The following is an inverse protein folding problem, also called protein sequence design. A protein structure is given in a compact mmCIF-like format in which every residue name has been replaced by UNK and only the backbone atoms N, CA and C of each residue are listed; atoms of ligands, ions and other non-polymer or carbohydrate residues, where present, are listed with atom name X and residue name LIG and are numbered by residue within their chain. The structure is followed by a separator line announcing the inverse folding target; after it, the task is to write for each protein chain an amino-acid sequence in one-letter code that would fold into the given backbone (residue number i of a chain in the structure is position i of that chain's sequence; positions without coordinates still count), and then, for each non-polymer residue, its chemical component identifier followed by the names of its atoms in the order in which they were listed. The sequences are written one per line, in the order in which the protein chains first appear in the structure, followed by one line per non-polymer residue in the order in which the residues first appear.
data_IF_330511559523
#
_entry.id   IF_330511559523
#
_cell.length_a   1.000
_cell.length_b   1.000
_cell.length_c   1.000
_cell.angle_alpha   90.00
_cell.angle_beta   90.00
_cell.angle_gamma   90.00
#
_symmetry.space_group_name_H-M   'P 1'
#
loop_
_entity.id
_entity.type
_entity.pdbx_description
1 polymer ?
#
# COMPACT_ATOMS: atom_id res chain seq x y z
N UNK A 1 -7.66 23.41 -5.92
CA UNK A 1 -8.33 22.48 -4.42
C UNK A 1 -9.67 22.16 -4.87
N UNK A 2 -9.08 20.40 -5.19
CA UNK A 2 -9.89 19.52 -5.68
C UNK A 2 -11.16 19.05 -4.63
N UNK A 3 -12.35 19.14 -4.88
CA UNK A 3 -13.39 19.06 -4.26
C UNK A 3 -13.27 17.26 -4.42
N UNK A 4 -13.09 16.78 -3.65
CA UNK A 4 -13.56 14.91 -3.66
C UNK A 4 -14.88 15.29 -3.32
N UNK A 5 -16.15 14.67 -4.27
CA UNK A 5 -17.09 14.84 -4.17
C UNK A 5 -17.87 14.63 -2.65
N UNK A 6 -18.72 15.78 -2.44
CA UNK A 6 -18.96 15.57 -0.53
C UNK A 6 -19.75 14.53 -0.61
N UNK A 7 -18.18 14.30 0.76
CA UNK A 7 -19.11 12.97 1.47
C UNK A 7 -20.16 13.79 2.50
N UNK A 8 -21.28 13.25 2.06
CA UNK A 8 -21.89 13.89 3.33
C UNK A 8 -21.82 13.88 4.46
N UNK A 9 -21.36 13.89 5.93
CA UNK A 9 -21.10 13.30 7.09
C UNK A 9 -21.84 13.47 8.25
N UNK A 10 -23.45 14.05 7.53
CA UNK A 10 -24.31 13.63 8.56
C UNK A 10 -25.13 12.96 8.94
N UNK A 11 -24.58 12.02 8.51
CA UNK A 11 -24.91 10.45 8.38
C UNK A 11 -23.71 9.52 8.58
N UNK A 12 -23.10 9.22 9.63
CA UNK A 12 -21.71 7.77 9.74
C UNK A 12 -22.21 6.79 8.82
N UNK A 13 -23.27 6.35 8.58
CA UNK A 13 -23.89 4.81 7.50
C UNK A 13 -24.72 5.81 6.83
N UNK A 14 -24.95 4.81 5.53
CA UNK A 14 -26.04 5.28 4.51
C UNK A 14 -27.23 4.01 4.52
N UNK A 15 -26.70 2.39 5.26
CA UNK A 15 -27.49 1.61 4.78
C UNK A 15 -27.74 0.80 3.30
N UNK A 16 -27.08 2.11 2.72
CA UNK A 16 -26.81 1.33 1.34
C UNK A 16 -26.12 -0.06 0.35
N UNK A 17 -25.34 0.00 1.26
CA UNK A 17 -24.34 -1.40 1.78
C UNK A 17 -25.29 -2.76 1.98
N UNK A 18 -25.46 -2.84 2.92
CA UNK A 18 -26.40 -3.97 3.71
C UNK A 18 -26.45 -4.88 3.06
N UNK A 19 -26.83 -4.86 1.89
CA UNK A 19 -26.87 -6.26 1.11
C UNK A 19 -26.06 -6.80 -0.17
N UNK A 20 -24.97 -6.45 0.50
CA UNK A 20 -23.77 -7.25 0.23
C UNK A 20 -23.18 -6.33 -1.49
N UNK A 21 -23.66 -4.93 -1.78
CA UNK A 21 -23.28 -4.15 -2.71
C UNK A 21 -22.85 -2.76 -2.09
N UNK A 22 -21.90 -2.37 -3.14
CA UNK A 22 -20.99 -1.17 -2.98
C UNK A 22 -21.22 -0.11 -4.08
N UNK A 23 -21.17 0.74 -3.86
CA UNK A 23 -20.77 1.78 -5.20
C UNK A 23 -19.32 2.47 -5.13
N UNK A 24 -18.66 2.52 -6.78
CA UNK A 24 -17.78 2.67 -6.67
C UNK A 24 -17.93 4.46 -6.92
N UNK A 25 -16.72 5.39 -6.83
CA UNK A 25 -16.48 6.66 -7.25
C UNK A 25 -17.37 7.19 -8.51
N UNK A 26 -17.43 6.49 -9.32
CA UNK A 26 -18.18 6.58 -10.85
C UNK A 26 -20.13 6.26 -10.50
N UNK A 27 -20.20 6.22 -9.22
CA UNK A 27 -21.90 5.69 -9.06
C UNK A 27 -22.31 4.39 -9.69
N UNK A 28 -21.39 3.95 -10.08
CA UNK A 28 -21.97 2.39 -10.57
C UNK A 28 -21.68 1.45 -9.16
N UNK A 29 -22.66 0.45 -9.29
CA UNK A 29 -22.95 -0.57 -7.83
C UNK A 29 -22.63 -1.57 -8.83
N UNK A 30 -21.82 -2.01 -7.51
CA UNK A 30 -21.44 -3.82 -7.70
C UNK A 30 -20.90 -4.77 -6.36
N UNK A 31 -20.78 -5.44 -6.53
CA UNK A 31 -20.96 -6.36 -5.81
C UNK A 31 -19.64 -6.61 -4.68
N UNK A 32 -19.66 -6.38 -3.21
CA UNK A 32 -18.73 -6.53 -2.27
C UNK A 32 -17.79 -7.35 -2.45
N UNK A 33 -18.12 -8.85 -3.28
CA UNK A 33 -16.99 -9.53 -3.80
C UNK A 33 -16.84 -9.33 -4.74
N UNK A 34 -16.80 -8.48 -5.94
CA UNK A 34 -16.05 -8.28 -6.89
C UNK A 34 -15.14 -7.57 -6.85
N UNK A 35 -13.86 -8.66 -7.97
CA UNK A 35 -12.35 -9.02 -8.00
C UNK A 35 -11.73 -6.92 -7.89
N UNK A 36 -12.38 -6.00 -8.68
CA UNK A 36 -12.27 -4.64 -8.30
C UNK A 36 -12.71 -4.45 -6.88
N UNK A 37 -13.65 -4.53 -5.87
CA UNK A 37 -13.85 -4.14 -4.82
C UNK A 37 -12.79 -4.81 -4.16
N UNK A 38 -12.46 -6.25 -3.93
CA UNK A 38 -11.43 -6.63 -3.47
C UNK A 38 -10.02 -6.46 -3.15
N UNK A 39 -9.58 -5.51 -4.87
CA UNK A 39 -8.17 -5.31 -5.16
C UNK A 39 -8.38 -3.70 -4.29
N UNK A 40 -9.31 -2.96 -4.53
CA UNK A 40 -9.68 -1.38 -3.38
C UNK A 40 -9.54 -1.65 -2.03
N UNK A 41 -10.12 -3.18 -1.07
CA UNK A 41 -9.92 -3.34 -0.13
C UNK A 41 -8.83 -3.60 0.05
N UNK A 42 -7.99 -4.50 -0.19
CA UNK A 42 -6.65 -4.87 0.30
C UNK A 42 -5.36 -3.16 0.18
N UNK A 43 -5.92 -2.53 -0.54
CA UNK A 43 -5.10 -1.25 -0.74
C UNK A 43 -5.47 -0.36 0.21
N UNK A 44 -6.85 -0.54 0.58
CA UNK A 44 -7.12 -0.10 1.95
C UNK A 44 -6.29 -0.27 3.13
N UNK A 45 -6.50 -1.81 3.18
CA UNK A 45 -6.27 -2.57 4.73
C UNK A 45 -4.84 -2.03 4.64
N UNK A 46 -3.60 -1.94 3.40
CA UNK A 46 -2.12 -2.02 3.39
C UNK A 46 -2.24 -0.12 4.01
N UNK A 47 -2.68 0.54 3.95
CA UNK A 47 -2.66 1.88 4.17
C UNK A 47 -2.95 2.35 5.45
N UNK A 48 -4.33 1.18 6.38
CA UNK A 48 -4.47 1.34 7.66
C UNK A 48 -2.95 0.42 8.04
N UNK A 49 -2.55 -0.27 7.43
CA UNK A 49 -1.12 -1.14 8.40
C UNK A 49 -0.18 -0.13 8.19
N UNK A 50 -0.11 0.62 7.37
CA UNK A 50 0.99 1.52 7.33
C UNK A 50 1.02 2.88 8.79
N UNK A 51 -0.20 2.92 8.57
CA UNK A 51 -0.77 3.62 9.84
C UNK A 51 -0.40 3.41 11.13
N UNK A 52 -0.64 1.86 11.79
CA UNK A 52 -0.06 1.48 12.80
C UNK A 52 1.92 1.19 12.64
N UNK A 53 2.58 1.22 11.42
CA UNK A 53 3.77 1.24 11.40
C UNK A 53 4.58 2.63 11.71
N UNK A 54 3.29 4.13 11.48
CA UNK A 54 3.74 5.24 11.65
C UNK A 54 3.35 5.77 13.07
N UNK A 55 2.56 4.97 13.82
CA UNK A 55 2.03 5.04 15.55
C UNK A 55 3.31 4.57 15.90
N UNK A 56 3.88 3.26 15.45
CA UNK A 56 4.83 3.08 16.78
C UNK A 56 6.41 3.65 15.86
N UNK A 57 6.32 4.35 15.11
CA UNK A 57 7.40 4.87 14.67
C UNK A 57 8.28 6.23 15.61
N UNK A 58 9.11 5.97 15.89
CA UNK A 58 10.00 7.34 16.52
C UNK A 58 10.91 8.22 15.64
N UNK A 59 10.89 7.84 13.97
CA UNK A 59 12.05 7.97 13.44
C UNK A 59 11.15 8.86 12.33
N UNK A 60 11.79 10.68 12.43
CA UNK A 60 10.86 10.89 11.31
C UNK A 60 11.29 10.78 9.89
N UNK A 61 12.47 10.45 9.56
CA UNK A 61 12.66 10.34 8.36
C UNK A 61 11.86 8.94 7.86
N UNK A 62 11.86 8.10 8.44
CA UNK A 62 10.83 6.78 8.48
C UNK A 62 9.01 6.99 8.29
N UNK A 63 9.20 8.46 9.02
CA UNK A 63 7.70 8.73 8.78
C UNK A 63 7.27 9.81 7.63
N UNK A 64 8.10 10.39 7.54
CA UNK A 64 7.94 11.60 6.14
C UNK A 64 7.83 10.37 5.29
N UNK A 65 8.49 9.01 5.00
CA UNK A 65 7.91 7.96 4.03
C UNK A 65 6.99 7.64 3.82
N UNK A 66 6.42 7.26 5.36
CA UNK A 66 5.21 6.40 5.68
C UNK A 66 3.94 7.03 5.07
N UNK A 67 4.27 8.96 5.40
CA UNK A 67 2.94 9.71 4.84
C UNK A 67 3.04 9.94 3.42
N UNK A 68 3.57 9.87 3.25
CA UNK A 68 3.82 9.91 0.82
C UNK A 68 3.35 8.67 0.72
N UNK A 69 3.60 7.49 1.18
CA UNK A 69 2.96 6.03 0.79
C UNK A 69 1.62 6.01 1.21
N UNK A 70 1.12 6.99 2.57
CA UNK A 70 -0.04 6.92 2.43
C UNK A 70 -1.00 7.64 1.36
N UNK A 71 -0.66 8.67 1.68
CA UNK A 71 -1.49 9.49 0.09
C UNK A 71 -1.69 8.89 -1.26
N UNK A 72 0.04 8.06 -1.13
CA UNK A 72 -0.05 7.32 -2.95
C UNK A 72 -1.09 5.93 -2.84
N UNK A 73 -0.96 5.63 -1.73
CA UNK A 73 -2.05 4.32 -1.46
C UNK A 73 -3.40 4.91 -1.81
N UNK A 74 -3.35 6.05 -1.24
CA UNK A 74 -5.12 6.63 -1.61
C UNK A 74 -5.16 7.21 -3.07
N UNK A 75 -4.56 7.59 -4.03
CA UNK A 75 -4.01 7.59 -5.51
C UNK A 75 -4.49 6.26 -6.27
N UNK A 76 -3.51 5.03 -5.48
CA UNK A 76 -3.65 3.64 -6.43
C UNK A 76 -4.87 3.45 -5.74
N UNK A 77 -5.88 3.53 -4.97
CA UNK A 77 -7.52 3.36 -4.25
C UNK A 77 -8.40 4.02 -5.37
N UNK A 78 -7.83 5.47 -4.99
CA UNK A 78 -9.19 6.44 -6.41
C UNK A 78 -8.77 6.22 -8.13
N UNK A 79 -7.63 5.46 -7.91
CA UNK A 79 -7.24 5.13 -9.51
C UNK A 79 -7.95 3.22 -10.00
N UNK A 80 -8.29 2.61 -9.21
CA UNK A 80 -8.77 1.66 -8.76
C UNK A 80 -10.31 1.72 -9.23
N UNK A 81 -10.78 2.82 -8.46
CA UNK A 81 -12.42 3.07 -8.19
C UNK A 81 -12.99 3.69 -9.44
N UNK A 82 -12.13 4.17 -10.50
CA UNK A 82 -12.52 4.74 -11.82
C UNK A 82 -12.54 3.68 -12.46
N UNK A 83 -13.40 3.50 -13.31
CA UNK A 83 -13.61 2.25 -14.49
C UNK A 83 -13.58 2.82 -15.60
N UNK A 84 -13.69 4.11 -16.10
CA UNK A 84 -13.50 4.97 -17.10
C UNK A 84 -12.48 6.02 -17.78
N UNK A 85 -12.08 5.00 -19.16
CA UNK A 85 -10.85 5.95 -19.82
C UNK A 85 -11.01 7.54 -20.03
N UNK A 86 -12.02 8.19 -19.73
CA UNK A 86 -13.02 9.38 -20.11
C UNK A 86 -12.31 9.98 -18.29
N UNK A 87 -11.39 10.49 -18.24
CA UNK A 87 -11.25 11.49 -17.41
C UNK A 87 -10.21 12.74 -17.25
N UNK A 88 -11.08 13.85 -16.66
CA UNK A 88 -10.40 15.55 -16.84
C UNK A 88 -9.83 15.81 -16.84
N UNK A 89 -8.90 14.51 -15.51
CA UNK A 89 -7.61 14.94 -14.91
C UNK A 89 -7.43 13.66 -14.12
N UNK A 90 -6.58 13.20 -14.55
CA UNK A 90 -5.75 11.74 -14.30
C UNK A 90 -5.00 11.94 -12.84
N UNK A 91 -5.80 11.19 -11.86
CA UNK A 91 -5.01 10.90 -10.18
C UNK A 91 -5.06 9.46 -10.92
N UNK A 92 -3.38 9.59 -11.07
CA UNK A 92 -2.54 7.94 -10.85
C UNK A 92 -1.20 8.19 -10.83
N UNK A 93 -0.72 6.81 -10.56
CA UNK A 93 0.23 6.41 -10.65
C UNK A 93 1.19 7.02 -11.22
N UNK A 94 2.80 7.34 -11.41
CA UNK A 94 3.52 7.29 -12.08
C UNK A 94 5.04 6.51 -11.99
N UNK A 95 5.41 6.93 -12.57
CA UNK A 95 6.68 6.46 -12.98
C UNK A 95 7.89 7.06 -11.52
N UNK A 96 7.50 8.23 -11.63
CA UNK A 96 8.36 8.93 -10.83
C UNK A 96 8.42 8.51 -9.35
N UNK A 97 6.58 8.28 -9.15
CA UNK A 97 6.54 7.33 -7.49
C UNK A 97 7.03 6.33 -7.48
N UNK A 98 7.62 5.63 -8.79
CA UNK A 98 8.13 4.43 -8.22
C UNK A 98 9.59 4.56 -7.90
N UNK A 99 10.37 5.78 -8.91
CA UNK A 99 11.69 6.09 -8.77
C UNK A 99 11.83 6.70 -7.62
N UNK A 100 10.64 7.01 -6.96
CA UNK A 100 11.07 7.79 -5.61
C UNK A 100 11.17 6.46 -4.32
N UNK A 101 10.34 5.20 -4.79
CA UNK A 101 10.04 4.23 -3.88
C UNK A 101 11.50 3.63 -4.28
N UNK A 102 12.42 3.69 -4.96
CA UNK A 102 13.58 3.46 -5.44
C UNK A 102 14.74 3.76 -4.75
N UNK A 103 14.76 5.28 -4.71
CA UNK A 103 15.40 5.96 -4.13
C UNK A 103 15.75 5.98 -2.45
N UNK A 104 14.66 5.38 -2.07
CA UNK A 104 14.39 5.05 -0.35
C UNK A 104 15.06 3.84 -0.15
N UNK A 105 14.76 2.94 -1.06
CA UNK A 105 15.36 1.57 -0.94
C UNK A 105 16.73 1.16 -0.40
N UNK A 106 17.42 2.17 -1.61
CA UNK A 106 18.88 2.40 -1.86
C UNK A 106 19.10 2.87 -0.75
N UNK A 107 19.07 3.49 -0.32
CA UNK A 107 19.90 4.65 0.52
C UNK A 107 19.45 3.91 1.57
N UNK A 108 17.98 3.29 2.01
CA UNK A 108 18.08 2.61 3.35
C UNK A 108 18.97 0.96 3.43
N UNK A 109 19.15 0.90 2.13
CA UNK A 109 19.93 -1.00 2.11
C UNK A 109 21.18 -0.30 1.96
N UNK A 110 21.65 0.13 1.71
CA UNK A 110 23.29 0.67 1.85
C UNK A 110 23.93 0.54 3.06
N UNK A 111 22.72 0.81 4.19
CA UNK A 111 23.24 1.02 5.66
C UNK A 111 22.78 -0.73 6.18
N UNK A 112 22.88 -1.90 5.63
CA UNK A 112 22.48 -3.13 5.71
C UNK A 112 23.24 -4.01 5.46
N UNK A 113 23.51 -4.94 6.44
CA UNK A 113 24.18 -6.06 5.56
C UNK A 113 23.74 -6.73 4.53
N UNK A 114 24.41 -7.80 3.77
CA UNK A 114 24.07 -7.98 2.76
C UNK A 114 23.84 -9.72 3.07
N UNK A 115 22.17 -10.02 3.20
CA UNK A 115 21.54 -11.11 2.97
C UNK A 115 22.36 -12.04 2.40
N UNK A 116 22.83 -13.08 3.21
CA UNK A 116 23.20 -14.60 2.59
C UNK A 116 21.96 -15.35 3.01
N UNK A 117 21.05 -15.19 3.76
CA UNK A 117 20.30 -16.42 3.96
C UNK A 117 18.74 -16.00 4.14
N UNK A 118 17.66 -16.93 4.27
CA UNK A 118 16.49 -15.85 4.79
C UNK A 118 16.18 -15.60 5.86
N UNK A 119 15.80 -14.47 6.54
CA UNK A 119 15.18 -14.18 7.20
C UNK A 119 14.14 -14.28 7.87
N UNK A 120 13.50 -14.37 9.48
CA UNK A 120 12.20 -14.76 10.47
C UNK A 120 11.91 -12.93 10.34
N UNK A 121 10.55 -13.13 9.71
CA UNK A 121 9.97 -11.84 9.93
C UNK A 121 9.78 -11.75 11.96
N UNK A 122 11.00 -10.85 12.34
CA UNK A 122 10.92 -10.54 13.63
C UNK A 122 11.83 -9.46 13.89
N UNK A 123 11.39 -8.98 15.42
CA UNK A 123 11.99 -8.04 15.66
C UNK A 123 11.19 -7.02 16.43
N UNK A 124 11.67 -5.34 16.91
CA UNK A 124 10.58 -4.78 17.60
C UNK A 124 9.43 -4.28 17.00
N UNK A 125 8.64 -3.73 17.36
CA UNK A 125 6.98 -3.59 16.90
C UNK A 125 7.12 -3.27 15.68
N UNK A 126 7.56 -2.19 15.48
CA UNK A 126 7.80 -1.30 13.81
C UNK A 126 8.25 -2.71 13.20
N UNK A 127 9.23 -2.95 13.08
CA UNK A 127 9.75 -4.29 12.16
C UNK A 127 8.90 -5.09 11.97
N UNK A 128 8.03 -5.69 12.87
CA UNK A 128 7.20 -6.62 13.19
C UNK A 128 5.80 -5.97 12.02
N UNK A 129 5.69 -4.65 12.24
CA UNK A 129 4.40 -4.34 11.62
C UNK A 129 4.43 -4.01 10.12
N UNK A 130 6.12 -3.79 9.22
CA UNK A 130 6.18 -3.47 8.08
C UNK A 130 6.71 -4.89 7.70
N UNK A 131 6.61 -5.83 8.21
CA UNK A 131 6.72 -7.16 7.50
C UNK A 131 5.49 -7.45 7.51
N UNK A 132 4.52 -7.24 8.36
CA UNK A 132 2.90 -7.49 7.84
C UNK A 132 2.58 -7.02 6.99
N UNK A 133 2.65 -5.58 6.95
CA UNK A 133 2.26 -4.65 6.00
C UNK A 133 2.85 -4.84 4.37
N UNK A 134 4.07 -5.50 4.68
CA UNK A 134 4.72 -6.60 3.03
C UNK A 134 3.76 -7.49 2.83
N UNK A 135 3.58 -8.02 3.84
CA UNK A 135 2.91 -9.24 3.53
C UNK A 135 1.12 -8.59 2.49
N UNK A 136 1.01 -8.12 3.15
CA UNK A 136 -0.88 -7.38 2.73
C UNK A 136 -0.27 -6.56 1.26
N UNK A 137 0.91 -5.76 1.45
CA UNK A 137 1.40 -5.05 0.31
C UNK A 137 1.25 -6.53 -1.01
N UNK A 138 1.90 -6.77 -0.73
CA UNK A 138 1.98 -8.46 -1.85
C UNK A 138 0.62 -8.48 -2.01
N UNK A 139 -0.28 -8.90 -1.14
CA UNK A 139 -1.40 -9.04 -1.70
C UNK A 139 -2.46 -8.46 -2.27
N UNK A 140 -2.64 -7.00 -1.83
CA UNK A 140 -2.71 -6.30 -2.77
C UNK A 140 -2.14 -6.16 -4.06
N UNK A 141 -0.74 -6.36 -4.42
CA UNK A 141 -0.77 -6.86 -5.86
C UNK A 141 -0.78 -8.05 -6.52
N UNK A 142 -1.06 -9.19 -5.71
CA UNK A 142 -1.98 -10.03 -6.36
C UNK A 142 -3.30 -10.21 -6.66
N UNK A 143 -3.71 -8.78 -6.01
CA UNK A 143 -5.65 -8.73 -6.29
C UNK A 143 -5.49 -7.65 -7.93
N UNK A 144 -4.73 -6.76 -7.39
CA UNK A 144 -5.00 -5.75 -8.82
C UNK A 144 -4.11 -6.48 -9.76
N UNK A 145 -3.07 -7.85 -9.73
CA UNK A 145 -2.61 -8.25 -11.08
C UNK A 145 -4.22 -9.33 -11.80
N UNK A 146 -5.04 -9.76 -10.60
CA UNK A 146 -6.23 -10.46 -11.25
C UNK A 146 -7.30 -9.46 -11.86
N UNK A 147 -7.22 -8.54 -11.19
CA UNK A 147 -7.86 -7.44 -11.94
C UNK A 147 -7.32 -7.13 -13.18
N UNK A 148 -6.14 -6.89 -13.59
CA UNK A 148 -5.30 -6.47 -14.51
C UNK A 148 -5.77 -7.61 -16.15
N UNK A 149 -6.24 -8.75 -15.92
CA UNK A 149 -6.41 -10.03 -16.42
C UNK A 149 -8.11 -9.90 -17.17
N UNK A 150 -8.93 -9.02 -16.59
CA UNK A 150 -10.02 -8.58 -16.67
C UNK A 150 -10.15 -7.28 -17.06
N UNK A 151 -10.06 -6.93 -17.25
CA UNK A 151 -9.89 -5.73 -17.84
C UNK A 151 -8.38 -4.41 -17.79
N UNK A 152 -8.02 -3.09 -19.00
CA UNK A 152 -6.83 -2.71 -18.88
C UNK A 152 -6.65 -1.65 -17.74
N UNK A 153 -5.60 -1.59 -16.93
CA UNK A 153 -5.20 -0.88 -16.12
C UNK A 153 -4.01 -0.53 -16.21
N UNK A 154 -3.68 0.83 -15.41
CA UNK A 154 -2.29 1.56 -15.36
C UNK A 154 -0.85 0.27 -15.28
N UNK A 155 -0.18 0.22 -15.63
CA UNK A 155 0.67 -0.92 -15.33
C UNK A 155 1.69 -0.71 -14.55
N UNK A 156 1.76 0.71 -14.13
CA UNK A 156 2.28 1.37 -13.22
C UNK A 156 2.13 1.22 -11.15
N UNK A 157 0.58 0.45 -11.59
CA UNK A 157 -0.25 0.04 -10.48
C UNK A 157 0.77 -1.05 -9.82
N UNK A 158 0.68 -1.87 -10.53
CA UNK A 158 1.35 -3.28 -10.29
C UNK A 158 2.85 -3.14 -9.73
N UNK A 159 3.52 -2.36 -10.51
CA UNK A 159 5.13 -1.73 -10.47
C UNK A 159 5.27 -0.62 -9.19
N UNK A 160 4.06 -0.17 -9.00
CA UNK A 160 4.06 0.22 -7.50
C UNK A 160 4.00 -0.54 -6.24
N UNK A 161 3.55 -1.41 -6.64
CA UNK A 161 3.11 -2.50 -5.17
C UNK A 161 3.95 -3.22 -4.80
N UNK A 162 4.90 -4.16 -5.85
CA UNK A 162 5.86 -4.45 -6.19
C UNK A 162 7.61 -3.86 -5.49
N UNK A 163 7.46 -2.74 -6.15
CA UNK A 163 8.42 -1.92 -5.37
C UNK A 163 8.68 -1.52 -3.78
N UNK A 164 7.20 -1.13 -4.32
CA UNK A 164 6.61 -1.23 -2.09
C UNK A 164 6.82 -2.19 -1.23
N UNK A 165 6.93 -3.22 -1.94
CA UNK A 165 6.98 -4.61 -0.79
C UNK A 165 8.37 -4.68 -0.64
N UNK A 166 9.08 -4.24 -1.44
CA UNK A 166 10.67 -4.75 -1.35
C UNK A 166 11.04 -3.26 -0.53
N UNK A 167 10.46 -2.26 -0.79
CA UNK A 167 10.58 -0.82 0.46
C UNK A 167 10.31 -0.84 1.91
N UNK A 168 9.18 -2.09 2.08
CA UNK A 168 9.01 -2.30 3.38
C UNK A 168 9.80 -3.03 4.24
N UNK A 169 10.25 -3.96 3.52
CA UNK A 169 10.84 -5.36 3.76
C UNK A 169 12.54 -4.91 4.30
N UNK A 170 13.02 -3.75 3.49
CA UNK A 170 14.27 -3.02 3.77
C UNK A 170 14.20 -2.21 4.77
N UNK A 171 12.91 -1.26 4.82
CA UNK A 171 12.55 -0.55 6.19
C UNK A 171 12.67 -0.97 7.40
N UNK A 172 11.70 -2.69 7.43
CA UNK A 172 11.67 -3.65 8.44
C UNK A 172 12.80 -3.86 9.05
N UNK A 173 14.39 -4.20 8.41
CA UNK A 173 15.64 -4.05 8.40
C UNK A 173 16.23 -3.24 8.94
N UNK A 174 16.04 -2.20 8.30
CA UNK A 174 16.42 -1.06 9.19
C UNK A 174 15.92 -0.44 10.55
N UNK A 175 14.64 -1.01 10.67
CA UNK A 175 14.20 -0.59 11.89
C UNK A 175 14.72 -1.46 13.10
N UNK A 176 15.08 -2.93 12.89
CA UNK A 176 15.78 -3.73 13.55
C UNK A 176 17.21 -2.85 14.00
N UNK A 177 18.22 -2.73 12.78
CA UNK A 177 19.50 -2.30 12.90
C UNK A 177 19.56 -1.05 13.36
N UNK A 178 18.72 -0.08 13.76
CA UNK A 178 18.58 1.30 14.53
C UNK A 178 19.06 1.13 15.84
N UNK A 179 17.97 -0.31 16.50
CA UNK A 179 17.39 -0.78 17.66
C UNK A 179 18.33 -1.90 18.18
N UNK A 180 19.54 -2.22 17.59
CA UNK A 180 20.73 -2.96 17.99
C UNK A 180 19.90 -4.63 17.85
N UNK A 181 19.43 -4.44 17.01
CA UNK A 181 18.49 -6.29 16.70
C UNK A 181 18.87 -7.03 16.12
N UNK A 182 19.57 -8.09 16.29
CA UNK A 182 20.25 -8.51 15.16
C UNK A 182 18.87 -9.62 14.44
N UNK A 183 19.17 -10.19 13.12
CA UNK A 183 18.63 -10.85 12.07
C UNK A 183 18.42 -12.25 12.77
N UNK A 184 17.10 -12.27 12.67
CA UNK A 184 16.72 -13.67 12.81
C UNK A 184 16.77 -14.90 11.76
N UNK A 185 17.67 -15.53 11.23
CA UNK A 185 18.45 -16.62 10.05
C UNK A 185 17.19 -17.51 10.06
N UNK A 186 16.74 -18.09 9.08
CA UNK A 186 15.89 -19.31 8.93
C UNK A 186 16.99 -20.31 8.78
N UNK A 187 16.53 -21.57 9.62
CA UNK A 187 17.84 -22.89 9.80
C UNK A 187 16.90 -23.93 9.30
N UNK A 188 17.19 -24.87 8.36
CA UNK A 188 16.75 -25.72 8.20
C UNK A 188 16.79 -27.22 8.75
#
# INVERSE_FOLDING_TARGET
MMELGHCDTTKSFTGKGDFGETSIITGERMAKSAVRIEAIGSVDELNAFIGLCRSENAHKDLDDIFEKVQHKLFVVGAELAHKSEKREKKIEVKNEDISELEKHLNTHNENLDLLKNFILPHGNKLSAYLHASRTICRRAERRIVALSKMEKLNPELIRYLNRLSSLLFVLARTANNRDGIAEKKWKN
#
